data_IF_699681950559
#
_entry.id   IF_699681950559
#
_cell.length_a   1.000
_cell.length_b   1.000
_cell.length_c   1.000
_cell.angle_alpha   90.00
_cell.angle_beta   90.00
_cell.angle_gamma   90.00
#
_symmetry.space_group_name_H-M   'P 1'
#
loop_
_entity.id
_entity.type
_entity.pdbx_description
1 polymer ?
#
# COMPACT_ATOMS: atom_id res chain seq x y z
N UNK A 1 -6.56 -13.02 -0.65
CA UNK A 1 -5.45 -12.58 -2.35
C UNK A 1 -5.46 -10.72 -1.96
N UNK A 2 -4.68 -10.06 -1.51
CA UNK A 2 -4.60 -9.19 -0.50
C UNK A 2 -5.37 -7.67 -1.69
N UNK A 3 -5.36 -6.85 -1.11
CA UNK A 3 -6.06 -5.30 -2.19
C UNK A 3 -5.20 -4.43 -1.27
N UNK A 4 -4.36 -3.80 -2.16
CA UNK A 4 -3.39 -1.95 -1.80
C UNK A 4 -3.88 -1.39 -2.81
N UNK A 5 -3.80 -0.02 -2.21
CA UNK A 5 -3.47 1.02 -2.81
C UNK A 5 -2.47 1.54 -4.04
N UNK A 6 -2.74 1.82 -4.77
CA UNK A 6 -1.78 2.27 -6.16
C UNK A 6 -2.18 3.71 -6.95
N UNK A 7 -1.16 4.42 -6.45
CA UNK A 7 -1.31 5.61 -7.31
C UNK A 7 -1.38 5.58 -8.54
N UNK A 8 -2.39 6.29 -9.33
CA UNK A 8 -2.69 5.85 -10.92
C UNK A 8 -1.90 6.69 -11.82
N UNK A 9 -1.12 7.56 -11.08
CA UNK A 9 -0.39 8.83 -12.52
C UNK A 9 1.23 7.73 -12.20
N UNK A 10 1.47 7.69 -10.81
CA UNK A 10 2.88 7.76 -10.43
C UNK A 10 3.07 6.09 -10.11
N UNK A 11 2.49 5.54 -10.40
CA UNK A 11 2.40 3.86 -9.38
C UNK A 11 2.96 3.63 -8.91
N UNK A 12 2.67 4.60 -7.56
CA UNK A 12 3.25 4.46 -6.19
C UNK A 12 1.97 3.29 -5.76
N UNK A 13 3.16 2.58 -4.54
CA UNK A 13 2.04 2.08 -4.02
C UNK A 13 1.86 3.02 -2.27
N UNK A 14 0.79 3.07 -2.10
CA UNK A 14 0.58 3.69 0.04
C UNK A 14 1.10 2.92 0.68
N UNK A 15 2.17 3.84 1.40
CA UNK A 15 3.07 3.18 2.52
C UNK A 15 2.87 4.70 3.64
N UNK A 16 2.76 3.04 4.85
CA UNK A 16 2.74 3.98 5.95
C UNK A 16 3.05 3.41 7.44
N UNK A 17 2.86 3.86 8.44
CA UNK A 17 2.97 3.22 9.88
C UNK A 17 2.04 2.27 10.23
N UNK A 18 1.78 1.17 10.28
CA UNK A 18 0.85 0.14 10.28
C UNK A 18 1.43 -0.58 11.96
N UNK A 19 0.80 -1.46 12.51
CA UNK A 19 0.97 -2.09 13.95
C UNK A 19 0.12 -3.44 13.20
N UNK A 20 1.19 -4.52 13.74
CA UNK A 20 1.35 -5.75 13.36
C UNK A 20 0.01 -6.33 14.33
N UNK A 21 -0.39 -7.63 14.42
CA UNK A 21 -1.27 -8.21 15.53
C UNK A 21 -0.02 -8.74 16.66
N UNK A 22 1.40 -8.69 16.71
CA UNK A 22 1.98 -8.27 18.17
C UNK A 22 2.42 -7.06 18.57
N UNK A 23 1.31 -6.05 17.90
CA UNK A 23 1.56 -4.71 18.47
C UNK A 23 2.63 -3.97 18.11
N UNK A 24 3.96 -4.55 17.04
CA UNK A 24 4.85 -4.54 16.81
C UNK A 24 5.00 -2.69 15.94
N UNK A 25 4.70 -1.75 15.95
CA UNK A 25 4.68 -0.77 14.39
C UNK A 25 6.12 -1.30 13.80
N UNK A 26 5.37 -1.14 12.09
CA UNK A 26 6.15 -1.78 11.17
C UNK A 26 6.05 -0.57 10.02
N UNK A 27 6.54 0.21 9.33
CA UNK A 27 6.24 0.67 7.97
C UNK A 27 6.04 -0.15 7.09
N UNK A 28 5.30 -0.30 6.23
CA UNK A 28 4.66 -1.22 5.00
C UNK A 28 3.23 -0.65 4.13
N UNK A 29 2.93 -1.69 3.26
CA UNK A 29 2.21 -1.47 2.45
C UNK A 29 0.75 -1.88 2.96
N UNK A 30 -0.27 -0.76 3.21
CA UNK A 30 -1.66 -1.31 3.44
C UNK A 30 -2.49 -2.19 2.79
N UNK A 31 -2.92 -2.94 3.31
CA UNK A 31 -3.84 -3.74 2.45
C UNK A 31 -5.06 -4.01 3.82
N UNK A 32 -5.66 -4.98 2.15
CA UNK A 32 -7.31 -5.21 2.92
C UNK A 32 -7.20 -6.44 2.35
N UNK A 33 -8.24 -7.37 3.18
CA UNK A 33 -8.74 -9.19 2.57
C UNK A 33 -9.62 -8.98 1.67
N UNK A 34 -10.49 -8.28 1.87
CA UNK A 34 -11.79 -8.31 0.88
C UNK A 34 -11.85 -7.31 0.21
N UNK A 35 -12.10 -7.14 -1.22
CA UNK A 35 -12.63 -6.14 -2.13
C UNK A 35 -13.32 -5.23 -1.62
N UNK A 36 -14.62 -5.87 -1.30
CA UNK A 36 -15.73 -4.65 -0.54
C UNK A 36 -15.10 -4.21 0.61
N UNK A 37 -14.78 -4.63 1.84
CA UNK A 37 -13.82 -3.91 2.58
C UNK A 37 -13.07 -2.69 2.49
N UNK A 38 -11.92 -3.10 1.31
CA UNK A 38 -11.18 -2.24 0.58
C UNK A 38 -12.31 -1.06 -0.13
N UNK A 39 -12.91 -1.18 -0.83
CA UNK A 39 -13.99 -0.22 -1.81
C UNK A 39 -14.66 0.53 -0.80
N UNK A 40 -15.55 -0.26 0.37
CA UNK A 40 -15.86 1.19 1.47
C UNK A 40 -15.08 1.60 2.41
N UNK A 41 -13.91 1.43 2.90
CA UNK A 41 -12.75 2.18 3.64
C UNK A 41 -11.58 2.68 3.08
N UNK A 42 -11.80 2.66 1.76
CA UNK A 42 -10.13 3.10 1.20
C UNK A 42 -9.98 4.45 1.33
N UNK A 43 -11.30 4.94 0.86
CA UNK A 43 -11.25 6.70 0.84
C UNK A 43 -10.96 7.54 1.99
N UNK A 44 -12.28 6.65 3.48
CA UNK A 44 -11.82 6.91 4.40
C UNK A 44 -10.77 6.85 5.19
N UNK A 45 -10.08 6.17 4.62
CA UNK A 45 -8.41 5.48 5.53
C UNK A 45 -7.49 6.49 4.69
N UNK A 46 -7.65 6.96 3.47
CA UNK A 46 -6.90 7.90 2.80
C UNK A 46 -6.70 9.34 3.44
N UNK A 47 -8.50 9.86 3.60
CA UNK A 47 -8.87 11.15 4.00
C UNK A 47 -8.04 11.06 5.81
N UNK A 48 -8.39 9.48 6.44
CA UNK A 48 -7.97 10.05 7.98
C UNK A 48 -6.56 10.06 7.71
N UNK A 49 -5.46 9.69 6.96
CA UNK A 49 -4.12 10.04 6.59
C UNK A 49 -3.87 11.33 5.72
N UNK A 50 -4.82 12.22 5.51
CA UNK A 50 -4.86 13.82 5.37
C UNK A 50 -4.17 13.35 3.31
N UNK A 51 -4.45 12.56 3.02
CA UNK A 51 -3.84 12.29 1.19
C UNK A 51 -5.00 12.95 0.90
N UNK A 52 -4.46 14.18 0.32
CA UNK A 52 -5.32 14.44 -0.74
C UNK A 52 -5.34 13.93 -2.29
N UNK A 53 -6.44 14.35 -2.88
CA UNK A 53 -6.94 13.82 -4.06
C UNK A 53 -6.92 12.42 -4.00
N UNK A 54 -7.97 11.65 -3.03
CA UNK A 54 -8.14 10.05 -2.65
C UNK A 54 -8.74 9.71 -3.98
N UNK A 55 -9.10 10.11 -5.32
CA UNK A 55 -9.72 9.87 -6.31
C UNK A 55 -8.65 9.40 -7.31
N UNK A 56 -7.01 9.67 -7.25
CA UNK A 56 -5.96 9.78 -7.50
C UNK A 56 -5.47 8.15 -7.48
N UNK A 57 -5.94 7.44 -6.09
CA UNK A 57 -5.18 6.01 -5.82
C UNK A 57 -6.75 5.10 -6.16
N UNK A 58 -6.11 3.95 -6.91
CA UNK A 58 -6.78 2.80 -7.21
C UNK A 58 -6.70 2.08 -6.30
N UNK A 59 -7.84 0.74 -5.98
CA UNK A 59 -7.65 -0.55 -5.46
C UNK A 59 -6.96 -1.12 -6.60
N UNK A 60 -5.86 -1.97 -6.07
CA UNK A 60 -5.09 -3.41 -7.03
C UNK A 60 -5.22 -4.47 -6.06
N UNK A 61 -5.72 -5.46 -6.59
CA UNK A 61 -5.44 -7.24 -6.06
C UNK A 61 -3.83 -7.44 -6.17
N UNK A 62 -3.59 -7.76 -5.21
CA UNK A 62 -1.99 -8.60 -5.82
C UNK A 62 -1.64 -9.92 -4.98
N UNK A 63 -1.00 -10.53 -5.09
CA UNK A 63 -0.91 -11.73 -4.25
C UNK A 63 -0.14 -11.27 -2.91
N UNK A 64 -0.18 -12.36 -2.02
CA UNK A 64 0.21 -12.47 -0.44
C UNK A 64 1.86 -12.19 -0.51
N UNK A 65 2.15 -13.22 -1.75
CA UNK A 65 3.93 -13.20 -2.18
C UNK A 65 4.80 -11.98 -1.98
N UNK A 66 3.59 -11.08 -2.97
CA UNK A 66 3.76 -10.11 -3.54
C UNK A 66 4.01 -8.97 -2.31
N UNK A 67 3.07 -9.00 -1.83
CA UNK A 67 2.87 -7.42 -0.42
C UNK A 67 3.71 -8.21 1.06
N UNK A 68 4.29 -9.76 0.99
CA UNK A 68 5.33 -9.80 1.59
C UNK A 68 6.71 -9.06 1.10
N UNK A 69 7.08 -9.17 -0.22
CA UNK A 69 8.19 -8.57 -1.15
C UNK A 69 8.26 -7.07 -0.71
N UNK A 70 7.13 -6.42 -0.66
CA UNK A 70 7.06 -4.96 -1.02
C UNK A 70 7.20 -4.97 0.69
N UNK A 71 6.67 -5.22 1.54
CA UNK A 71 7.00 -4.88 2.90
C UNK A 71 8.61 -5.30 3.31
N UNK A 72 9.53 -5.97 2.78
CA UNK A 72 10.83 -6.84 2.54
C UNK A 72 11.78 -5.61 2.14
N UNK A 73 11.19 -5.07 1.03
CA UNK A 73 11.99 -4.32 -0.35
C UNK A 73 11.97 -2.92 1.06
N UNK A 74 10.88 -2.48 1.66
CA UNK A 74 10.79 -1.48 2.22
C UNK A 74 12.04 -1.16 3.89
N UNK A 75 11.95 -2.36 4.17
CA UNK A 75 12.95 -2.73 5.36
C UNK A 75 12.41 -1.81 6.72
N UNK A 76 11.56 -1.45 6.65
CA UNK A 76 10.88 -0.84 7.59
C UNK A 76 11.31 0.73 7.50
N UNK A 77 11.70 0.88 6.51
CA UNK A 77 12.73 2.59 6.57
C UNK A 77 11.34 3.42 5.78
N UNK A 78 11.04 4.44 6.88
CA UNK A 78 10.20 5.62 5.96
C UNK A 78 10.50 6.22 4.46
N UNK A 79 11.78 6.61 4.55
CA UNK A 79 12.01 7.45 3.22
C UNK A 79 12.37 6.21 2.51
N UNK A 80 11.66 5.31 2.03
CA UNK A 80 11.84 4.58 0.73
C UNK A 80 10.23 4.99 0.66
N UNK A 81 9.95 4.87 -0.86
CA UNK A 81 8.90 4.34 -1.72
C UNK A 81 8.56 3.34 -2.00
N UNK A 82 7.44 3.08 -2.80
CA UNK A 82 7.58 1.77 -3.27
C UNK A 82 6.93 1.99 -4.78
N UNK A 83 6.90 1.17 -5.91
CA UNK A 83 6.37 1.53 -7.13
C UNK A 83 6.28 0.60 -7.69
N UNK A 84 5.16 -0.08 -8.46
CA UNK A 84 4.40 -0.86 -8.76
C UNK A 84 4.47 -0.80 -10.29
N UNK A 85 4.86 -1.21 -11.30
CA UNK A 85 4.68 -0.85 -12.31
C UNK A 85 3.66 -2.09 -13.08
N UNK A 86 3.00 -1.93 -14.54
CA UNK A 86 1.88 -2.51 -14.96
C UNK A 86 2.35 -3.99 -14.93
N UNK A 87 3.81 -3.86 -15.81
CA UNK A 87 4.21 -5.59 -15.59
C UNK A 87 4.60 -6.39 -14.30
N UNK A 88 4.08 -5.43 -13.14
CA UNK A 88 3.95 -6.54 -12.12
C UNK A 88 5.51 -6.43 -11.45
N UNK A 89 6.32 -5.67 -11.55
CA UNK A 89 7.62 -5.39 -10.94
C UNK A 89 7.70 -4.14 -9.89
N UNK A 90 7.90 -4.02 -8.86
CA UNK A 90 8.09 -3.26 -8.15
C UNK A 90 9.46 -2.88 -7.85
N UNK A 91 9.34 -1.70 -7.77
CA UNK A 91 10.77 -1.07 -7.75
C UNK A 91 11.00 0.04 -6.36
N UNK A 92 11.86 -0.04 -5.74
CA UNK A 92 11.89 1.23 -4.40
C UNK A 92 12.76 2.60 -4.74
N UNK A 93 12.21 3.64 -4.34
CA UNK A 93 13.33 5.47 -4.41
C UNK A 93 13.41 5.25 -3.30
N UNK A 94 14.55 6.75 -3.13
CA UNK A 94 15.03 7.13 -1.26
C UNK A 94 15.02 8.23 -2.14
#
# INVERSE_FOLDING_TARGET
MPFILKHRITSEIFTCHLINNYKIPFFGTQFWDHPIEAQKEYKAFLESRQVEQTEEWDLIEVEEHQLKLFNVKLGNNPAKSLFLDENGKSTIKR
#
